data_IF_278375188172
#
_entry.id   IF_278375188172
#
_cell.length_a   1.000
_cell.length_b   1.000
_cell.length_c   1.000
_cell.angle_alpha   90.00
_cell.angle_beta   90.00
_cell.angle_gamma   90.00
#
_symmetry.space_group_name_H-M   'P 1'
#
loop_
_entity.id
_entity.type
_entity.pdbx_description
1 polymer ?
#
# COMPACT_ATOMS: atom_id res chain seq x y z
N UNK A 1 11.41 -10.94 3.41
CA UNK A 1 10.40 -12.29 3.34
C UNK A 1 9.41 -11.34 3.73
N UNK A 2 8.14 -11.00 3.06
CA UNK A 2 7.34 -9.89 3.48
C UNK A 2 7.66 -8.56 3.64
N UNK A 3 7.44 -7.87 2.49
CA UNK A 3 7.84 -6.17 2.31
C UNK A 3 6.84 -5.11 2.35
N UNK A 4 5.57 -4.70 2.60
CA UNK A 4 4.19 -4.20 2.71
C UNK A 4 3.35 -4.50 3.53
N UNK A 5 3.06 -5.78 3.83
CA UNK A 5 2.94 -6.41 5.15
C UNK A 5 4.43 -6.54 6.01
N UNK A 6 5.76 -6.17 5.51
CA UNK A 6 6.61 -6.04 6.63
C UNK A 6 7.05 -4.84 6.20
N UNK A 7 6.67 -3.81 5.29
CA UNK A 7 7.15 -2.52 5.15
C UNK A 7 6.11 -1.59 5.88
N UNK A 8 4.61 -2.05 6.40
CA UNK A 8 3.75 -1.16 6.73
C UNK A 8 3.60 -2.35 7.97
N UNK A 9 4.45 -3.13 8.37
CA UNK A 9 3.91 -4.67 9.74
C UNK A 9 2.11 -4.77 9.86
N UNK A 10 1.91 -4.82 8.19
CA UNK A 10 0.49 -4.62 8.49
C UNK A 10 0.09 -6.53 8.29
N UNK A 11 -0.96 -7.01 8.16
CA UNK A 11 -1.68 -8.08 8.31
C UNK A 11 -2.16 -8.22 6.47
N UNK A 12 -2.26 -9.16 5.94
CA UNK A 12 -2.96 -9.87 4.08
C UNK A 12 -3.97 -8.75 4.17
N UNK A 13 -5.26 -9.07 5.09
CA UNK A 13 -6.37 -8.14 4.93
C UNK A 13 -6.29 -6.43 4.46
N UNK A 14 -5.40 -5.98 5.57
CA UNK A 14 -5.03 -4.13 5.01
C UNK A 14 -3.90 -4.51 4.11
N UNK A 15 -3.03 -5.07 3.57
CA UNK A 15 -1.72 -5.16 2.42
C UNK A 15 -3.02 -5.47 1.31
N UNK A 16 -3.62 -5.96 1.08
CA UNK A 16 -4.58 -6.22 0.12
C UNK A 16 -5.71 -5.21 -0.26
N UNK A 17 -6.29 -4.35 1.03
CA UNK A 17 -6.96 -3.02 0.77
C UNK A 17 -5.88 -2.15 0.18
N UNK A 18 -5.05 -1.89 0.50
CA UNK A 18 -3.84 -0.81 0.10
C UNK A 18 -3.90 -0.79 -1.00
N UNK A 19 -3.52 -2.30 -1.73
CA UNK A 19 -3.01 -2.26 -2.94
C UNK A 19 -4.57 -2.33 -3.66
N UNK A 20 -5.47 -2.51 -3.46
CA UNK A 20 -6.78 -2.51 -4.14
C UNK A 20 -7.12 -0.64 -4.39
N UNK A 21 -6.53 -0.18 -3.57
CA UNK A 21 -6.58 1.39 -3.42
C UNK A 21 -5.91 2.25 -4.50
N UNK A 22 -4.47 1.75 -4.33
CA UNK A 22 -3.47 1.93 -5.60
C UNK A 22 -4.05 1.70 -6.77
N UNK A 23 -4.45 -0.16 -7.14
CA UNK A 23 -5.17 -0.15 -7.87
C UNK A 23 -6.40 0.49 -8.70
N UNK A 24 -7.11 0.64 -8.09
CA UNK A 24 -8.29 1.66 -8.25
C UNK A 24 -8.23 3.15 -8.31
N UNK A 25 -7.39 3.93 -7.88
CA UNK A 25 -7.10 5.45 -7.75
C UNK A 25 -5.84 5.75 -8.41
N UNK A 26 -5.16 5.18 -8.43
CA UNK A 26 -3.56 5.70 -8.99
C UNK A 26 -2.96 6.47 -8.32
N UNK A 27 -1.91 7.46 -8.52
CA UNK A 27 -1.31 8.13 -7.53
C UNK A 27 -2.02 9.62 -7.57
N UNK A 28 -3.02 9.48 -6.49
CA UNK A 28 -3.47 11.04 -6.28
C UNK A 28 -3.47 10.91 -4.89
N UNK A 29 -3.83 12.29 -4.34
CA UNK A 29 -3.61 12.89 -2.88
C UNK A 29 -4.67 11.45 -2.19
N UNK A 30 -6.26 11.31 -2.84
CA UNK A 30 -7.16 10.54 -2.28
C UNK A 30 -6.24 9.71 -2.34
N UNK A 31 -5.44 8.45 -2.43
CA UNK A 31 -4.58 7.32 -2.31
C UNK A 31 -4.14 7.41 -0.75
N UNK A 32 -3.13 8.56 -1.48
CA UNK A 32 -2.33 8.88 -0.01
C UNK A 32 -3.20 8.84 1.28
N UNK A 33 -4.11 9.42 0.98
CA UNK A 33 -4.93 9.97 2.54
C UNK A 33 -6.06 8.68 3.22
N UNK A 34 -6.21 7.70 2.14
CA UNK A 34 -7.08 6.42 2.26
C UNK A 34 -5.86 5.54 3.12
N UNK A 35 -4.62 4.86 2.32
CA UNK A 35 -4.16 4.43 3.09
C UNK A 35 -3.56 4.60 4.42
N UNK A 36 -3.03 6.08 4.70
CA UNK A 36 -2.82 6.85 5.93
C UNK A 36 -4.11 6.61 6.72
N UNK A 37 -5.35 6.84 6.41
CA UNK A 37 -6.25 6.40 7.37
C UNK A 37 -6.71 4.60 7.38
N UNK A 38 -6.41 4.17 6.47
CA UNK A 38 -6.31 2.63 6.55
C UNK A 38 -5.31 2.19 8.01
N UNK A 39 -4.10 2.69 7.79
CA UNK A 39 -2.85 2.60 8.39
C UNK A 39 -2.99 3.12 10.03
N UNK A 40 -3.47 3.93 10.27
CA UNK A 40 -3.87 4.76 11.37
C UNK A 40 -4.83 3.87 12.28
N UNK A 41 -6.24 3.71 11.04
CA UNK A 41 -7.05 2.45 11.90
C UNK A 41 -6.19 1.48 12.45
N UNK A 42 -5.19 1.16 12.33
CA UNK A 42 -4.21 -0.73 12.33
C UNK A 42 -3.28 0.35 13.74
N UNK A 43 -3.41 1.37 14.17
CA UNK A 43 -2.22 2.23 14.95
C UNK A 43 -1.09 2.59 14.79
N UNK A 44 -0.88 2.01 13.18
CA UNK A 44 0.56 2.57 12.33
C UNK A 44 0.46 3.89 12.52
N UNK A 45 1.38 4.26 12.41
CA UNK A 45 2.17 5.86 12.29
C UNK A 45 2.94 6.09 11.18
N UNK A 46 2.79 5.52 9.59
CA UNK A 46 3.43 5.88 8.40
C UNK A 46 3.36 7.71 8.39
N UNK A 47 4.77 7.62 7.93
CA UNK A 47 5.65 9.12 7.36
C UNK A 47 5.00 9.03 5.28
N UNK A 48 4.58 10.55 5.63
CA UNK A 48 3.90 10.44 4.09
C UNK A 48 4.75 9.89 2.76
N UNK A 49 6.31 10.66 3.33
CA UNK A 49 7.21 9.69 2.58
C UNK A 49 6.96 8.08 2.33
N UNK A 50 6.69 7.54 3.22
CA UNK A 50 6.39 5.86 3.20
C UNK A 50 5.52 5.50 2.45
N UNK A 51 4.44 6.13 2.23
CA UNK A 51 3.46 6.04 1.49
C UNK A 51 3.01 5.97 -0.18
N UNK A 52 4.36 7.26 -0.32
CA UNK A 52 4.33 7.43 -1.36
C UNK A 52 5.11 6.72 -2.43
N UNK A 53 6.13 6.13 -1.62
CA UNK A 53 7.05 5.13 -1.72
C UNK A 53 6.39 3.77 -2.04
N UNK A 54 5.10 3.56 -1.20
CA UNK A 54 4.76 2.31 -1.57
C UNK A 54 3.28 2.17 -2.62
N UNK A 55 2.77 3.29 -2.87
CA UNK A 55 2.27 3.68 -4.30
C UNK A 55 2.72 3.81 -5.27
N UNK A 56 4.36 3.79 -5.39
CA UNK A 56 5.14 4.14 -6.49
C UNK A 56 5.54 2.48 -6.54
N UNK A 57 6.03 1.71 -5.65
CA UNK A 57 6.13 0.58 -5.79
C UNK A 57 5.21 -0.58 -6.75
N UNK A 58 3.64 -0.37 -5.63
CA UNK A 58 2.47 -1.29 -5.68
C UNK A 58 2.17 -0.65 -7.26
N UNK A 59 2.29 0.39 -8.07
CA UNK A 59 2.44 0.95 -9.55
C UNK A 59 2.80 -0.06 -10.19
N UNK A 60 4.04 -0.09 -10.19
CA UNK A 60 5.31 -0.60 -10.75
C UNK A 60 5.24 -2.42 -11.03
N UNK A 61 4.01 -2.72 -9.23
CA UNK A 61 4.53 -4.03 -9.74
C UNK A 61 2.95 -4.50 -10.58
N UNK A 62 2.02 -3.74 -10.20
CA UNK A 62 0.50 -3.88 -11.37
C UNK A 62 1.11 -4.20 -12.66
N UNK A 63 1.66 -2.71 -13.17
CA UNK A 63 2.01 -2.45 -14.13
C UNK A 63 3.11 -3.75 -15.39
N UNK A 64 3.54 -4.49 -14.08
CA UNK A 64 4.13 -5.79 -14.18
C UNK A 64 3.14 -7.09 -14.52
N UNK A 65 1.69 -6.77 -14.11
CA UNK A 65 0.60 -8.08 -13.80
C UNK A 65 1.53 -8.51 -12.70
N UNK A 66 2.20 -7.93 -11.26
CA UNK A 66 2.91 -8.84 -10.60
C UNK A 66 1.88 -7.85 -9.25
N UNK A 67 0.50 -7.97 -9.39
CA UNK A 67 -0.84 -7.34 -8.06
C UNK A 67 -0.15 -8.81 -6.84
N UNK A 68 0.19 -10.24 -6.85
CA UNK A 68 0.23 -10.83 -5.87
C UNK A 68 1.34 -10.60 -5.05
N UNK A 69 2.56 -10.37 -6.07
CA UNK A 69 3.36 -9.80 -5.19
C UNK A 69 3.58 -8.07 -4.32
N UNK A 70 2.84 -7.83 -4.88
CA UNK A 70 2.69 -6.01 -4.38
C UNK A 70 2.20 -5.88 -2.82
N UNK A 71 0.82 -7.62 -2.88
CA UNK A 71 0.01 -7.70 -1.87
C UNK A 71 1.45 -8.25 -0.40
N UNK A 72 2.03 -8.97 -1.09
CA UNK A 72 2.93 -10.12 -0.15
C UNK A 72 4.05 -9.30 -0.36
N UNK A 73 4.85 -8.27 -0.92
CA UNK A 73 5.07 -6.78 -0.66
C UNK A 73 4.26 -6.66 0.68
#
# INVERSE_FOLDING_TARGET
MLEAMGFFGVGKTLATQIVNVVDAVGYAAIAVSTIMAILSAGGLAPTAAAIDFAIIYIKKKIANNLKAQAIVW
#
